data_IF_332261236731
#
_entry.id   IF_332261236731
#
_cell.length_a   1.000
_cell.length_b   1.000
_cell.length_c   1.000
_cell.angle_alpha   90.00
_cell.angle_beta   90.00
_cell.angle_gamma   90.00
#
_symmetry.space_group_name_H-M   'P 1'
#
loop_
_entity.id
_entity.type
_entity.pdbx_description
1 polymer ?
#
# COMPACT_ATOMS: atom_id res chain seq x y z
N UNK A 1 -61.47 24.90 6.32
CA UNK A 1 -59.81 24.80 5.26
C UNK A 1 -59.29 24.07 6.58
N UNK A 2 -58.53 22.89 5.97
CA UNK A 2 -57.35 21.97 7.14
C UNK A 2 -56.04 22.31 5.70
N UNK A 3 -55.44 22.34 6.71
CA UNK A 3 -53.77 22.85 6.00
C UNK A 3 -53.18 21.55 6.28
N UNK A 4 -52.92 21.12 4.97
CA UNK A 4 -52.14 19.90 4.55
C UNK A 4 -51.06 19.72 5.22
N UNK A 5 -50.15 19.74 5.75
CA UNK A 5 -48.67 18.79 6.03
C UNK A 5 -48.13 17.77 5.66
N UNK A 6 -47.38 17.98 4.58
CA UNK A 6 -46.70 17.50 3.43
C UNK A 6 -45.58 16.52 4.53
N UNK A 7 -45.35 15.44 4.62
CA UNK A 7 -44.24 14.65 5.71
C UNK A 7 -42.99 14.64 4.89
N UNK A 8 -41.99 15.22 5.56
CA UNK A 8 -40.25 15.80 5.15
C UNK A 8 -40.23 14.09 4.48
N UNK A 9 -39.26 14.04 3.42
CA UNK A 9 -38.77 12.85 2.86
C UNK A 9 -37.75 12.73 3.88
N UNK A 10 -37.28 11.87 4.46
CA UNK A 10 -36.53 11.07 5.20
C UNK A 10 -35.40 10.79 3.86
N UNK A 11 -34.32 11.76 3.54
CA UNK A 11 -32.94 11.21 2.84
C UNK A 11 -32.76 9.78 3.16
N UNK A 12 -32.48 8.64 2.63
CA UNK A 12 -31.85 7.56 2.21
C UNK A 12 -30.65 7.64 2.36
N UNK A 13 -30.06 7.27 4.03
CA UNK A 13 -28.51 7.44 3.69
C UNK A 13 -27.96 6.36 2.61
N UNK A 14 -26.75 6.68 2.23
CA UNK A 14 -26.09 5.96 1.00
C UNK A 14 -25.73 4.48 1.62
N UNK A 15 -25.81 3.53 0.69
CA UNK A 15 -26.05 2.79 1.52
C UNK A 15 -24.45 2.07 1.53
N UNK A 16 -23.96 0.78 1.97
CA UNK A 16 -22.58 0.81 2.04
C UNK A 16 -21.60 0.88 1.19
N UNK A 17 -21.93 0.70 0.05
CA UNK A 17 -20.79 1.23 -0.84
C UNK A 17 -20.72 2.96 -0.87
N UNK A 18 -21.29 3.69 -0.77
CA UNK A 18 -21.44 5.41 -0.73
C UNK A 18 -20.39 5.77 0.47
N UNK A 19 -20.27 4.95 1.73
CA UNK A 19 -19.57 4.98 2.48
C UNK A 19 -18.11 4.56 2.55
N UNK A 20 -17.57 3.73 1.14
CA UNK A 20 -16.58 2.68 1.69
C UNK A 20 -15.91 3.89 0.82
N UNK A 21 -16.24 4.19 -0.31
CA UNK A 21 -15.79 6.12 -1.13
C UNK A 21 -15.62 6.80 -0.44
N UNK A 22 -16.63 7.22 0.56
CA UNK A 22 -15.68 8.13 1.44
C UNK A 22 -14.55 8.00 2.47
N UNK A 23 -14.32 6.89 2.94
CA UNK A 23 -13.47 6.73 3.68
C UNK A 23 -11.91 6.37 2.63
N UNK A 24 -11.86 5.64 2.10
CA UNK A 24 -10.80 5.60 0.52
C UNK A 24 -10.61 6.92 0.20
N UNK A 25 -11.75 7.98 0.06
CA UNK A 25 -11.06 9.23 -0.16
C UNK A 25 -10.89 9.96 0.73
N UNK A 26 -11.13 10.20 2.01
CA UNK A 26 -10.38 10.67 3.11
C UNK A 26 -9.18 10.13 3.48
N UNK A 27 -8.93 8.90 3.43
CA UNK A 27 -7.40 8.70 3.32
C UNK A 27 -6.41 9.05 2.13
N UNK A 28 -6.89 8.95 1.09
CA UNK A 28 -6.25 9.33 -0.47
C UNK A 28 -6.18 10.61 0.02
N UNK A 29 -7.02 11.89 0.15
CA UNK A 29 -6.76 13.27 0.60
C UNK A 29 -5.79 13.57 1.63
N UNK A 30 -5.86 12.65 2.59
CA UNK A 30 -5.17 13.04 3.91
C UNK A 30 -3.73 12.48 4.12
N UNK A 31 -3.47 11.74 2.97
CA UNK A 31 -2.16 11.33 2.60
C UNK A 31 -1.49 12.06 1.32
N UNK A 32 -2.02 12.65 0.68
CA UNK A 32 -1.80 13.32 -0.66
C UNK A 32 -0.07 13.63 -0.42
N UNK A 33 0.09 14.18 0.69
CA UNK A 33 1.35 14.96 0.34
C UNK A 33 2.54 13.94 0.73
N UNK A 34 2.21 12.97 1.52
CA UNK A 34 3.03 12.22 2.21
C UNK A 34 3.26 11.12 0.75
N UNK A 35 2.10 10.63 -0.10
CA UNK A 35 2.10 10.20 -1.10
C UNK A 35 2.88 10.23 -1.65
N UNK A 36 3.03 12.33 -2.42
CA UNK A 36 3.58 12.73 -3.47
C UNK A 36 5.20 12.85 -2.95
N UNK A 37 5.71 12.69 -1.67
CA UNK A 37 7.02 13.03 -1.26
C UNK A 37 7.46 11.83 -1.33
N UNK A 38 6.60 10.81 -1.42
CA UNK A 38 7.49 8.89 -1.47
C UNK A 38 7.86 8.61 -2.77
N UNK A 39 6.78 9.12 -3.90
CA UNK A 39 7.15 9.42 -5.17
C UNK A 39 8.06 10.12 -5.77
N UNK A 40 8.50 11.44 -4.53
CA UNK A 40 9.46 12.42 -5.55
C UNK A 40 10.97 11.17 -4.87
N UNK A 41 10.96 10.76 -3.93
CA UNK A 41 12.39 10.20 -2.92
C UNK A 41 12.49 8.93 -4.07
N UNK A 42 11.14 7.91 -4.60
CA UNK A 42 11.55 7.10 -5.28
C UNK A 42 12.41 7.11 -6.85
N UNK A 43 11.80 8.63 -6.95
CA UNK A 43 12.24 8.90 -8.57
C UNK A 43 11.84 7.82 -9.17
N UNK A 44 11.00 6.79 -9.27
CA UNK A 44 10.50 5.56 -10.30
C UNK A 44 9.90 6.07 -11.97
N UNK A 45 8.88 7.05 -12.11
CA UNK A 45 8.82 7.42 -13.35
C UNK A 45 9.64 8.68 -13.77
N UNK A 46 10.58 8.91 -13.54
CA UNK A 46 12.18 10.10 -13.90
C UNK A 46 12.42 9.07 -15.53
N UNK A 47 12.62 9.99 -15.93
CA UNK A 47 12.98 9.72 -17.72
C UNK A 47 14.53 9.32 -17.80
N UNK A 48 15.34 9.38 -16.15
CA UNK A 48 16.57 8.83 -15.98
C UNK A 48 17.10 8.20 -15.42
N UNK A 49 15.90 7.32 -15.47
CA UNK A 49 15.83 6.02 -14.47
C UNK A 49 16.77 5.21 -14.71
N UNK A 50 17.76 4.86 -14.21
CA UNK A 50 18.42 3.48 -14.41
C UNK A 50 18.27 2.23 -13.83
N UNK A 51 18.67 1.08 -14.34
CA UNK A 51 18.51 -0.32 -13.41
C UNK A 51 19.20 -0.43 -12.55
N UNK A 52 20.02 0.36 -11.78
CA UNK A 52 21.02 0.37 -10.35
C UNK A 52 20.03 1.07 -9.31
N UNK A 53 19.49 2.28 -10.43
CA UNK A 53 18.00 3.30 -8.72
C UNK A 53 17.22 2.06 -8.92
N UNK A 54 16.31 1.49 -9.99
CA UNK A 54 15.53 0.44 -9.36
C UNK A 54 16.15 -0.63 -8.65
N UNK A 55 17.46 -1.24 -8.93
CA UNK A 55 17.47 -2.29 -7.69
C UNK A 55 17.64 -1.70 -6.21
N UNK A 56 18.26 -0.56 -6.32
CA UNK A 56 18.17 0.11 -4.86
C UNK A 56 16.65 -0.10 -4.40
N UNK A 57 15.58 0.61 -5.26
CA UNK A 57 14.32 0.62 -4.54
C UNK A 57 13.87 -0.14 -4.17
N UNK A 58 13.77 -1.79 -5.21
CA UNK A 58 13.86 -2.73 -4.91
C UNK A 58 14.29 -3.51 -3.29
N UNK A 59 15.53 -3.07 -3.18
CA UNK A 59 15.69 -3.52 -1.58
C UNK A 59 15.63 -2.61 -0.55
N UNK A 60 14.99 -1.66 -0.92
CA UNK A 60 14.87 -0.81 0.19
C UNK A 60 12.85 -1.25 0.61
N UNK A 61 12.21 -1.84 -0.95
CA UNK A 61 10.92 -2.35 -0.87
C UNK A 61 11.09 -3.27 0.12
N UNK A 62 12.06 -4.60 -0.28
CA UNK A 62 12.48 -5.67 0.61
C UNK A 62 12.62 -5.49 1.57
N UNK A 63 13.44 -4.51 2.35
CA UNK A 63 13.81 -3.98 3.84
C UNK A 63 12.58 -3.89 4.68
N UNK A 64 11.47 -2.92 3.73
CA UNK A 64 10.56 -2.38 4.58
C UNK A 64 8.96 -3.48 4.84
N UNK A 65 8.85 -4.10 3.32
CA UNK A 65 7.72 -4.67 3.53
C UNK A 65 7.95 -6.22 4.17
N UNK A 66 9.24 -6.64 4.25
CA UNK A 66 8.63 -8.36 4.91
C UNK A 66 8.81 -7.95 6.33
N UNK A 67 9.46 -7.15 6.82
CA UNK A 67 8.61 -7.16 8.83
C UNK A 67 7.76 -6.30 8.70
N UNK A 68 6.78 -5.74 7.55
CA UNK A 68 5.58 -5.16 8.22
C UNK A 68 4.73 -6.05 8.10
N UNK A 69 4.90 -6.75 6.77
CA UNK A 69 4.18 -7.87 6.43
C UNK A 69 3.88 -9.15 7.80
N UNK A 70 5.14 -9.57 7.97
CA UNK A 70 5.26 -10.28 9.05
C UNK A 70 4.45 -9.95 10.31
N UNK A 71 4.46 -8.52 10.57
CA UNK A 71 3.35 -7.95 11.59
C UNK A 71 1.55 -8.05 11.71
N UNK A 72 1.76 -7.60 10.35
CA UNK A 72 0.28 -7.81 9.85
C UNK A 72 -0.35 -9.20 9.68
N UNK A 73 0.40 -10.11 9.48
CA UNK A 73 0.16 -11.83 9.72
C UNK A 73 -0.34 -11.74 10.62
N UNK A 74 0.58 -11.18 11.84
CA UNK A 74 0.01 -11.87 13.12
C UNK A 74 -0.59 -11.67 13.82
N UNK A 75 -1.80 -10.46 13.17
CA UNK A 75 -3.21 -9.38 13.33
C UNK A 75 -4.59 -10.39 12.78
N UNK A 76 -4.65 -11.62 13.66
CA UNK A 76 -6.02 -12.57 13.14
C UNK A 76 -7.45 -11.94 13.11
N UNK A 77 -7.50 -10.62 13.50
CA UNK A 77 -8.74 -9.99 13.17
C UNK A 77 -9.00 -9.12 12.02
N UNK A 78 -7.71 -9.41 11.14
CA UNK A 78 -8.20 -8.79 9.80
C UNK A 78 -8.96 -9.70 8.98
N UNK A 79 -8.90 -11.21 9.45
CA UNK A 79 -9.28 -12.48 8.69
C UNK A 79 -10.70 -12.43 9.18
N UNK A 80 -11.35 -12.15 10.32
CA UNK A 80 -12.96 -11.17 10.56
C UNK A 80 -13.42 -10.50 10.14
N UNK A 81 -12.49 -9.65 8.98
CA UNK A 81 -13.31 -8.64 8.39
C UNK A 81 -13.07 -8.82 6.88
N UNK A 82 -12.53 -9.88 6.28
CA UNK A 82 -12.52 -10.27 4.99
C UNK A 82 -10.99 -10.50 4.55
N UNK A 83 -9.86 -9.72 5.23
CA UNK A 83 -8.90 -10.01 4.53
C UNK A 83 -7.85 -10.94 5.31
N UNK A 84 -7.41 -11.58 4.22
CA UNK A 84 -5.94 -12.12 4.52
C UNK A 84 -5.08 -11.59 4.17
N UNK A 85 -4.00 -11.31 5.35
CA UNK A 85 -2.92 -10.84 5.08
C UNK A 85 -1.52 -11.63 4.47
N UNK A 86 -1.75 -12.84 4.73
CA UNK A 86 -0.50 -13.49 3.72
C UNK A 86 -0.98 -13.91 2.37
N UNK A 87 -2.58 -13.80 1.79
CA UNK A 87 -2.75 -13.86 0.68
C UNK A 87 -2.30 -12.59 0.05
N UNK A 88 -2.33 -11.23 0.52
CA UNK A 88 -1.83 -9.81 0.20
C UNK A 88 -0.10 -9.56 0.36
N UNK A 89 0.37 -10.69 0.73
CA UNK A 89 2.15 -10.01 0.96
C UNK A 89 2.79 -10.25 -0.47
N UNK A 90 3.56 -9.23 -0.24
CA UNK A 90 4.13 -8.96 -1.79
C UNK A 90 5.76 -9.19 -0.96
N UNK A 91 6.32 -9.27 -0.21
CA UNK A 91 7.70 -10.05 0.11
C UNK A 91 8.47 -11.05 -0.69
N UNK A 92 7.32 -12.04 -0.77
CA UNK A 92 8.09 -13.03 -1.52
C UNK A 92 7.81 -12.48 -3.29
N UNK A 93 7.47 -11.65 -3.54
CA UNK A 93 7.44 -10.77 -5.10
C UNK A 93 8.53 -10.04 -5.17
N UNK A 94 8.84 -9.08 -4.24
CA UNK A 94 10.56 -8.45 -3.84
C UNK A 94 11.87 -9.21 -4.39
N UNK A 95 11.69 -10.11 -3.19
CA UNK A 95 12.68 -11.79 -3.25
C UNK A 95 12.89 -12.26 -4.26
N UNK A 96 11.62 -12.72 -5.06
CA UNK A 96 12.03 -12.64 -6.55
C UNK A 96 12.43 -12.24 -7.41
N UNK A 97 12.04 -11.11 -7.65
CA UNK A 97 12.45 -9.46 -8.74
C UNK A 97 14.09 -9.19 -8.52
N UNK A 98 14.51 -9.93 -6.89
CA UNK A 98 16.14 -9.18 -6.60
C UNK A 98 17.12 -10.09 -6.97
N UNK A 99 16.52 -11.78 -6.60
CA UNK A 99 17.23 -12.85 -7.44
C UNK A 99 17.21 -12.42 -9.16
N UNK A 100 15.99 -12.32 -9.70
CA UNK A 100 15.99 -12.23 -11.25
C UNK A 100 16.47 -10.94 -11.79
N UNK A 101 17.46 -10.52 -10.84
CA UNK A 101 17.88 -8.94 -11.40
C UNK A 101 19.81 -8.93 -10.77
N UNK A 102 19.56 -10.29 -9.88
CA UNK A 102 20.96 -10.11 -9.81
C UNK A 102 21.53 -9.44 -8.64
N UNK A 103 21.00 -9.55 -7.47
CA UNK A 103 20.72 -8.45 -6.60
C UNK A 103 21.64 -9.02 -5.39
N UNK A 104 21.64 -9.75 -5.72
CA UNK A 104 22.35 -10.97 -4.15
C UNK A 104 21.15 -11.86 -4.06
N UNK A 105 21.30 -12.26 -2.42
CA UNK A 105 20.74 -13.06 -1.37
C UNK A 105 19.65 -12.38 -0.79
N UNK A 106 18.48 -11.88 -1.23
CA UNK A 106 17.30 -11.41 -0.51
C UNK A 106 17.22 -11.36 1.09
N UNK A 107 17.67 -12.65 1.20
CA UNK A 107 17.90 -13.09 3.21
C UNK A 107 18.29 -12.39 3.47
N UNK A 108 19.85 -11.62 3.30
CA UNK A 108 20.90 -11.07 3.90
C UNK A 108 20.69 -9.62 3.95
N UNK A 109 19.82 -8.96 3.08
CA UNK A 109 19.52 -7.58 3.24
C UNK A 109 18.96 -7.01 4.56
N UNK A 110 19.45 -5.65 4.81
CA UNK A 110 19.35 -5.71 5.99
C UNK A 110 17.65 -5.13 5.76
N UNK A 111 17.19 -5.53 6.80
CA UNK A 111 15.71 -4.74 7.57
C UNK A 111 14.98 -3.84 7.84
N UNK A 112 14.35 -2.98 7.81
CA UNK A 112 14.00 -1.78 8.60
C UNK A 112 13.35 -2.49 10.18
N UNK A 113 14.13 -1.66 10.80
CA UNK A 113 13.38 -2.08 12.34
C UNK A 113 12.87 -1.02 13.27
N UNK A 114 12.44 0.28 12.38
CA UNK A 114 11.22 0.83 12.91
C UNK A 114 10.14 0.78 11.82
N UNK A 115 9.11 -0.11 12.37
CA UNK A 115 8.11 -0.82 11.43
C UNK A 115 7.13 -0.04 12.05
N UNK A 116 5.80 0.30 11.33
CA UNK A 116 4.53 0.95 11.63
C UNK A 116 3.77 -0.16 13.23
N UNK A 117 3.41 0.91 13.64
CA UNK A 117 2.46 -0.02 15.18
C UNK A 117 0.65 -0.10 14.60
N UNK A 118 1.19 -1.35 14.33
CA UNK A 118 -0.40 -1.97 14.13
C UNK A 118 -1.06 -2.67 15.08
N UNK A 119 -1.06 -1.76 16.09
CA UNK A 119 -2.01 -1.89 17.48
C UNK A 119 -3.39 -2.34 17.60
N UNK A 120 -4.03 -2.06 16.77
CA UNK A 120 -5.23 -1.87 16.10
C UNK A 120 -5.74 -2.62 15.42
N UNK A 121 -6.72 -2.80 14.82
CA UNK A 121 -7.38 -3.15 13.73
C UNK A 121 -7.70 -1.99 12.37
N UNK A 122 -7.86 -1.14 12.82
CA UNK A 122 -7.62 0.83 12.45
C UNK A 122 -6.41 0.91 11.68
N UNK A 123 -5.20 0.42 12.92
CA UNK A 123 -3.97 0.85 12.27
C UNK A 123 -3.34 0.23 11.39
N UNK A 124 -4.05 -1.21 11.55
CA UNK A 124 -3.31 -2.12 10.81
C UNK A 124 -4.16 -2.37 8.60
N UNK A 125 -5.58 -1.49 8.97
CA UNK A 125 -5.60 -1.14 7.82
C UNK A 125 -5.45 0.47 7.15
N UNK A 126 -5.16 1.10 8.00
CA UNK A 126 -4.41 2.40 7.59
C UNK A 126 -2.93 1.89 7.16
N UNK A 127 -2.04 1.15 7.59
CA UNK A 127 -0.78 0.26 7.13
C UNK A 127 -0.94 -0.14 6.16
N UNK A 128 -2.43 -1.30 5.76
CA UNK A 128 -2.14 -1.88 4.64
C UNK A 128 -2.64 -1.22 3.47
N UNK A 129 -3.42 0.51 3.64
CA UNK A 129 -3.55 1.23 2.64
C UNK A 129 -2.65 1.44 1.74
N UNK A 130 -1.42 1.62 2.35
CA UNK A 130 -0.40 2.43 1.90
C UNK A 130 0.49 1.02 0.80
N UNK A 131 0.31 -0.24 1.52
CA UNK A 131 1.00 -1.52 0.83
C UNK A 131 0.09 -1.41 -0.41
N UNK A 132 -1.35 -1.48 -0.14
CA UNK A 132 -2.00 -1.84 -1.04
C UNK A 132 -2.38 -1.00 -2.23
N UNK A 133 -2.17 0.50 -1.65
CA UNK A 133 -2.20 1.09 -3.18
C UNK A 133 -0.40 1.03 -3.67
N UNK A 134 0.33 0.76 -3.37
CA UNK A 134 1.52 -0.03 -4.38
C UNK A 134 1.13 -0.91 -5.73
N UNK A 135 0.53 -1.55 -4.92
CA UNK A 135 -0.35 -2.32 -6.52
C UNK A 135 -1.05 -1.74 -7.76
N UNK A 136 -1.98 -0.65 -6.89
CA UNK A 136 -2.54 0.05 -8.00
C UNK A 136 -1.95 1.02 -8.74
N UNK A 137 -0.63 1.76 -7.75
CA UNK A 137 -0.02 1.92 -8.81
C UNK A 137 0.81 1.55 -9.34
N UNK A 138 1.47 0.42 -9.26
CA UNK A 138 2.41 -0.54 -10.25
C UNK A 138 1.53 -0.88 -11.33
N UNK A 139 0.83 -0.54 -12.05
CA UNK A 139 0.40 -0.90 -13.26
C UNK A 139 0.82 0.36 -13.88
N UNK A 140 0.85 1.39 -13.69
CA UNK A 140 1.79 3.00 -14.16
C UNK A 140 3.40 2.48 -14.33
N UNK A 141 3.97 2.72 -13.28
CA UNK A 141 4.98 1.72 -13.23
C UNK A 141 5.68 0.93 -14.24
N UNK A 142 5.06 -0.29 -13.63
CA UNK A 142 5.32 -1.88 -14.94
C UNK A 142 5.71 -1.42 -16.59
N UNK A 143 4.62 0.12 -17.34
CA UNK A 143 4.53 0.37 -18.37
C UNK A 143 5.61 1.03 -18.32
N UNK A 144 6.19 2.05 -17.45
CA UNK A 144 7.25 2.90 -17.31
C UNK A 144 8.68 1.96 -17.35
N UNK A 145 8.50 1.23 -16.54
CA UNK A 145 9.98 -0.07 -16.44
C UNK A 145 10.24 -0.67 -18.03
N UNK A 146 9.01 -1.12 -18.40
CA UNK A 146 9.26 -1.67 -19.66
C UNK A 146 9.59 -1.07 -20.87
N UNK A 147 9.00 0.19 -21.04
CA UNK A 147 9.11 1.08 -21.80
C UNK A 147 11.16 2.06 -21.41
N UNK A 148 11.03 2.05 -20.39
CA UNK A 148 12.71 2.97 -19.73
C UNK A 148 13.46 1.63 -19.70
N UNK A 149 13.54 0.47 -19.57
CA UNK A 149 14.51 -0.77 -18.77
C UNK A 149 14.40 -1.98 -19.39
N UNK A 150 13.11 -2.23 -19.93
CA UNK A 150 12.79 -3.29 -20.94
C UNK A 150 12.42 -4.63 -19.59
N UNK A 151 12.13 -3.97 -18.36
CA UNK A 151 12.02 -4.60 -17.00
C UNK A 151 10.38 -5.14 -17.49
N UNK A 152 10.49 -6.76 -17.56
CA UNK A 152 8.65 -7.08 -17.26
C UNK A 152 8.48 -8.31 -16.11
N UNK A 153 7.29 -8.36 -16.18
CA UNK A 153 6.97 -9.30 -15.05
C UNK A 153 7.95 -10.60 -14.48
N UNK A 154 8.46 -10.94 -15.79
CA UNK A 154 9.20 -12.27 -15.90
C UNK A 154 10.83 -11.51 -15.40
N UNK A 155 11.22 -10.65 -15.87
CA UNK A 155 12.60 -9.88 -15.49
C UNK A 155 12.69 -9.42 -14.44
N UNK A 156 11.93 -9.39 -13.82
CA UNK A 156 12.10 -8.50 -12.29
C UNK A 156 11.34 -7.05 -12.21
N UNK A 157 10.24 -7.65 -12.53
CA UNK A 157 8.93 -6.23 -12.42
C UNK A 157 8.09 -6.91 -11.70
N UNK A 158 7.36 -8.12 -10.63
CA UNK A 158 6.93 -8.97 -10.64
C UNK A 158 5.76 -8.10 -9.66
N UNK A 159 6.75 -7.46 -8.64
CA UNK A 159 6.00 -7.04 -7.63
C UNK A 159 4.94 -5.60 -7.94
N UNK A 160 5.65 -4.77 -8.82
CA UNK A 160 4.78 -3.50 -8.94
C UNK A 160 3.63 -4.04 -10.39
N UNK A 161 3.97 -5.77 -10.98
CA UNK A 161 2.80 -6.03 -11.33
C UNK A 161 1.55 -6.62 -10.51
N UNK A 162 1.95 -6.68 -9.15
CA UNK A 162 1.02 -7.44 -8.12
C UNK A 162 0.51 -8.38 -8.67
N UNK A 163 -1.58 -7.95 -8.41
CA UNK A 163 -1.95 -9.11 -8.30
C UNK A 163 -2.21 -9.16 -10.31
N UNK A 164 -1.73 -8.69 -10.63
CA UNK A 164 -2.48 -8.44 -12.67
C UNK A 164 -3.30 -8.47 -12.52
N UNK A 165 -4.43 -8.58 -13.24
CA UNK A 165 -5.81 -9.08 -13.80
C UNK A 165 -6.66 -8.69 -12.31
N UNK A 166 -6.21 -9.28 -10.95
CA UNK A 166 -7.11 -9.27 -9.84
C UNK A 166 -6.90 -7.79 -9.17
N UNK A 167 -6.10 -6.85 -9.42
CA UNK A 167 -5.55 -5.76 -9.09
C UNK A 167 -6.94 -4.67 -8.69
N UNK A 168 -7.64 -5.02 -9.40
CA UNK A 168 -9.36 -4.23 -9.09
C UNK A 168 -9.82 -5.00 -8.55
N UNK A 169 -10.10 -6.02 -8.31
CA UNK A 169 -11.30 -7.34 -7.39
C UNK A 169 -10.40 -7.24 -6.47
N UNK A 170 -8.66 -7.00 -5.37
CA UNK A 170 -8.39 -6.94 -4.53
C UNK A 170 -8.38 -5.73 -4.06
N UNK A 171 -8.42 -4.59 -4.68
CA UNK A 171 -8.64 -3.32 -3.98
C UNK A 171 -10.00 -3.12 -3.87
N UNK A 172 -10.65 -3.45 -4.35
CA UNK A 172 -12.36 -3.22 -4.24
C UNK A 172 -12.70 -4.15 -2.88
N UNK A 173 -12.19 -5.64 -2.42
CA UNK A 173 -12.61 -5.82 -1.55
C UNK A 173 -11.62 -5.16 -0.56
N UNK A 174 -10.86 -4.70 -0.62
CA UNK A 174 -9.99 -4.07 0.36
C UNK A 174 -10.84 -3.21 1.01
N UNK A 175 -11.13 -2.33 0.13
CA UNK A 175 -12.04 -0.85 0.56
C UNK A 175 -13.33 -1.15 0.91
N UNK A 176 -14.07 -2.31 0.45
CA UNK A 176 -15.25 -2.57 0.98
C UNK A 176 -14.76 -3.22 3.13
N UNK A 177 -13.86 -3.76 3.06
CA UNK A 177 -13.45 -4.07 4.64
C UNK A 177 -13.39 -2.71 5.20
N UNK A 178 -12.27 -1.55 4.42
CA UNK A 178 -12.17 -0.60 5.11
C UNK A 178 -13.16 0.30 5.61
N UNK A 179 -14.66 0.12 4.46
CA UNK A 179 -15.42 0.54 4.77
C UNK A 179 -16.59 0.22 5.66
N UNK A 180 -16.56 -1.30 5.99
CA UNK A 180 -17.10 -1.40 7.13
C UNK A 180 -16.81 -1.51 8.25
N UNK A 181 -15.36 -1.94 8.53
CA UNK A 181 -14.87 -1.54 9.74
C UNK A 181 -15.26 0.06 10.14
N UNK A 182 -14.70 1.20 9.56
CA UNK A 182 -14.33 2.56 9.85
C UNK A 182 -16.12 3.04 10.24
N UNK A 183 -16.60 2.79 11.21
CA UNK A 183 -18.05 3.03 11.21
C UNK A 183 -17.56 4.42 12.14
N UNK A 184 -16.67 4.43 12.72
CA UNK A 184 -16.94 5.39 14.01
C UNK A 184 -15.56 6.90 13.34
N UNK A 185 -15.69 8.06 13.91
CA UNK A 185 -14.96 8.94 13.47
C UNK A 185 -13.55 8.54 13.97
N UNK A 186 -13.47 8.32 15.49
CA UNK A 186 -11.83 7.63 16.02
C UNK A 186 -11.35 6.34 15.07
N UNK A 187 -12.21 5.56 14.83
CA UNK A 187 -11.52 4.56 14.09
C UNK A 187 -11.01 4.91 12.73
N UNK A 188 -11.89 6.03 11.63
CA UNK A 188 -11.19 6.94 10.68
C UNK A 188 -10.04 7.63 10.69
N UNK A 189 -9.71 8.77 11.92
CA UNK A 189 -9.10 8.70 12.29
C UNK A 189 -7.55 8.34 12.36
N UNK A 190 -7.91 7.30 13.47
CA UNK A 190 -6.69 6.41 13.48
C UNK A 190 -5.67 5.75 12.30
N UNK A 191 -6.81 5.09 11.74
CA UNK A 191 -6.53 4.52 10.08
C UNK A 191 -5.99 6.03 9.13
N UNK A 192 -6.23 7.17 9.09
CA UNK A 192 -5.70 8.03 9.01
C UNK A 192 -4.10 8.30 9.50
N UNK A 193 -3.67 7.92 10.31
CA UNK A 193 -2.66 8.61 11.09
C UNK A 193 -1.44 7.50 11.25
N UNK A 194 -2.22 6.27 10.76
CA UNK A 194 -1.51 4.77 10.80
C UNK A 194 -1.06 5.30 9.40
N UNK A 195 -1.61 5.31 8.51
CA UNK A 195 -1.75 5.82 7.18
C UNK A 195 -0.35 6.40 6.45
N UNK A 196 -0.85 7.76 7.40
CA UNK A 196 0.58 9.06 7.48
C UNK A 196 1.94 8.20 7.77
N UNK A 197 1.90 7.69 8.97
CA UNK A 197 3.10 7.18 9.67
C UNK A 197 3.34 6.25 9.14
N UNK A 198 2.97 5.21 8.76
CA UNK A 198 3.35 4.42 7.31
C UNK A 198 4.49 5.30 6.15
N UNK A 199 3.77 5.87 5.31
CA UNK A 199 4.16 6.66 4.30
C UNK A 199 5.68 7.66 5.10
N UNK A 200 5.55 7.77 6.01
CA UNK A 200 6.83 8.96 6.48
C UNK A 200 7.82 7.71 7.11
N UNK A 201 7.63 6.57 7.66
CA UNK A 201 8.46 5.72 7.51
C UNK A 201 9.17 4.90 6.87
N UNK A 202 8.52 4.18 5.57
CA UNK A 202 8.84 4.18 3.94
C UNK A 202 9.66 5.29 3.46
N UNK A 203 9.18 6.01 3.25
CA UNK A 203 9.89 7.52 3.08
C UNK A 203 11.41 7.18 3.78
N UNK A 204 11.34 7.98 4.88
CA UNK A 204 12.81 8.01 5.72
C UNK A 204 13.63 6.46 5.37
N UNK A 205 13.16 5.78 5.81
CA UNK A 205 13.66 4.19 4.64
C UNK A 205 14.54 4.11 4.07
N UNK A 206 13.56 4.64 2.28
CA UNK A 206 14.09 5.27 1.27
C UNK A 206 15.31 6.06 1.08
N UNK A 207 15.35 7.04 1.84
CA UNK A 207 16.49 7.86 1.74
C UNK A 207 17.62 7.27 2.11
N UNK A 208 17.85 6.31 3.26
CA UNK A 208 19.12 6.07 3.76
C UNK A 208 19.86 5.64 2.74
N UNK A 209 21.51 6.82 3.22
CA UNK A 209 22.38 6.11 1.73
C UNK A 209 23.03 5.36 2.37
N UNK A 210 23.52 4.35 3.66
CA UNK A 210 23.73 3.37 3.31
C UNK A 210 23.71 2.40 2.37
N UNK A 211 24.66 1.55 1.83
CA UNK A 211 24.51 0.37 0.93
C UNK A 211 23.69 -0.39 2.05
N UNK A 212 23.05 -1.32 1.00
CA UNK A 212 22.11 -2.41 1.36
C UNK A 212 22.87 -3.75 1.31
N UNK A 213 23.75 -3.38 -0.25
CA UNK A 213 24.60 -5.15 -0.19
C UNK A 213 25.84 -4.08 0.22
N UNK A 214 26.55 -5.04 1.43
CA UNK A 214 28.10 -5.22 0.90
C UNK A 214 28.46 -6.28 0.19
N UNK A 215 29.53 -5.91 -0.50
CA UNK A 215 30.12 -6.47 -1.74
C UNK A 215 30.44 -7.87 -1.36
#
# INVERSE_FOLDING_TARGET
MPTSSSPAVASLGDGPQGDAKHVLAALREQTRDEHQAIEQTLGLMSETLTLQAYRRTLERFHGFWQPVEARLQQRVELREIGIDPVERAKAPLLARDLRVLDVGNPAVLPLCREVPLVASTAAALGCMYVLEGASLGGQIISRHLGARLGITRESGGLFFHGYGERTGEMWRAFGAAVSSFAVTTEARDEMVQAAIGTFRLLRRWCERDEPLSTA
#
